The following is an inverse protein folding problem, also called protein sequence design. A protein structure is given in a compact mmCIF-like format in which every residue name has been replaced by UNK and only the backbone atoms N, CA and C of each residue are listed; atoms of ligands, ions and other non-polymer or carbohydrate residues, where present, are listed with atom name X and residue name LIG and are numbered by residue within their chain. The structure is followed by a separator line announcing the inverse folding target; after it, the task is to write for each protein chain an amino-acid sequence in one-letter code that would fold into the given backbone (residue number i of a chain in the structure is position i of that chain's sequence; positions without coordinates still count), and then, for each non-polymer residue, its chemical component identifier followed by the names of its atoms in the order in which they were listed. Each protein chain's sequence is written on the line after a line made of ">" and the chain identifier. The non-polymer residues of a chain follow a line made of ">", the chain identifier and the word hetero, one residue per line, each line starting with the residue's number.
data_IF_011682755860
#
_entry.id   IF_011682755860
#
_cell.length_a   1.000
_cell.length_b   1.000
_cell.length_c   1.000
_cell.angle_alpha   90.00
_cell.angle_beta   90.00
_cell.angle_gamma   90.00
#
_symmetry.space_group_name_H-M   'P 1'
#
loop_
_entity.id
_entity.type
_entity.pdbx_description
1 polymer ?
2 non-polymer ?
3 water ?
#
# COMPACT_ATOMS: atom_id res chain seq x y z
N UNK A 1 -20.52 11.31 5.75
CA UNK A 1 -19.29 11.40 4.90
C UNK A 1 -18.15 10.61 5.53
N UNK A 2 -17.42 9.87 4.70
CA UNK A 2 -16.30 9.06 5.16
C UNK A 2 -14.97 9.56 4.59
N UNK A 3 -13.92 9.46 5.39
CA UNK A 3 -12.58 9.86 4.96
C UNK A 3 -11.85 8.55 4.66
N UNK A 4 -11.72 8.22 3.38
CA UNK A 4 -11.09 6.97 2.98
C UNK A 4 -9.64 7.09 2.50
N UNK A 5 -8.76 6.31 3.11
CA UNK A 5 -7.34 6.29 2.76
C UNK A 5 -7.06 5.16 1.78
N UNK A 6 -6.79 5.52 0.53
CA UNK A 6 -6.50 4.55 -0.51
C UNK A 6 -5.02 4.50 -0.83
N UNK A 7 -4.36 3.42 -0.44
CA UNK A 7 -2.94 3.27 -0.72
C UNK A 7 -2.79 3.18 -2.23
N UNK A 8 -1.73 3.81 -2.75
CA UNK A 8 -1.47 3.85 -4.18
C UNK A 8 -0.21 3.11 -4.59
N UNK A 9 0.84 3.24 -3.78
CA UNK A 9 2.09 2.59 -4.11
C UNK A 9 3.26 3.25 -3.41
N UNK A 10 4.44 3.17 -4.00
CA UNK A 10 5.64 3.75 -3.42
C UNK A 10 6.40 4.64 -4.38
N UNK A 11 7.15 5.57 -3.79
CA UNK A 11 8.00 6.50 -4.51
C UNK A 11 9.33 6.42 -3.76
N UNK A 12 10.44 6.56 -4.47
CA UNK A 12 11.73 6.53 -3.80
C UNK A 12 12.77 7.31 -4.57
N UNK A 13 13.86 7.63 -3.88
CA UNK A 13 14.95 8.37 -4.51
C UNK A 13 16.23 8.14 -3.71
N UNK A 14 17.40 8.36 -4.34
CA UNK A 14 18.67 8.15 -3.63
C UNK A 14 18.72 9.00 -2.37
N UNK A 15 19.18 8.39 -1.28
CA UNK A 15 19.28 9.11 -0.02
C UNK A 15 20.23 10.29 -0.20
N UNK A 16 21.26 10.07 -1.01
CA UNK A 16 22.27 11.10 -1.28
C UNK A 16 21.68 12.27 -2.06
N UNK A 17 20.59 12.01 -2.79
CA UNK A 17 19.93 13.04 -3.58
C UNK A 17 18.73 13.60 -2.81
N UNK A 18 18.99 14.60 -1.97
CA UNK A 18 17.95 15.22 -1.15
C UNK A 18 16.90 15.98 -1.95
N UNK A 19 15.83 15.29 -2.31
CA UNK A 19 14.76 15.91 -3.07
C UNK A 19 13.75 16.56 -2.14
N UNK A 20 13.07 17.58 -2.64
CA UNK A 20 12.05 18.27 -1.87
C UNK A 20 10.72 17.79 -2.44
N UNK A 21 10.17 16.73 -1.85
CA UNK A 21 8.92 16.17 -2.34
C UNK A 21 7.75 17.15 -2.30
N UNK A 22 7.77 18.06 -1.33
CA UNK A 22 6.71 19.03 -1.22
C UNK A 22 6.65 19.90 -2.47
N UNK A 23 7.79 20.07 -3.13
CA UNK A 23 7.85 20.88 -4.33
C UNK A 23 7.68 20.02 -5.57
N UNK A 24 8.01 18.74 -5.43
CA UNK A 24 7.94 17.78 -6.52
C UNK A 24 6.51 17.28 -6.78
N UNK A 25 5.80 16.97 -5.70
CA UNK A 25 4.45 16.43 -5.78
C UNK A 25 3.31 17.43 -5.56
N UNK A 26 2.16 17.20 -6.20
CA UNK A 26 1.01 18.09 -6.05
C UNK A 26 0.32 17.77 -4.72
N UNK A 27 -0.37 18.76 -4.15
CA UNK A 27 -1.06 18.54 -2.89
C UNK A 27 -2.29 17.69 -3.09
N UNK A 28 -2.90 17.79 -4.26
CA UNK A 28 -4.10 17.01 -4.55
C UNK A 28 -4.07 16.37 -5.93
N UNK A 29 -4.88 15.34 -6.08
CA UNK A 29 -5.00 14.61 -7.33
C UNK A 29 -6.46 14.22 -7.49
N UNK A 30 -7.09 14.68 -8.56
CA UNK A 30 -8.49 14.38 -8.83
C UNK A 30 -9.40 14.75 -7.66
N UNK A 31 -9.07 15.83 -6.97
CA UNK A 31 -9.90 16.27 -5.86
C UNK A 31 -9.61 15.57 -4.54
N UNK A 32 -8.66 14.65 -4.57
CA UNK A 32 -8.29 13.91 -3.37
C UNK A 32 -6.91 14.36 -2.91
N UNK A 33 -6.72 14.48 -1.60
CA UNK A 33 -5.43 14.88 -1.06
C UNK A 33 -4.41 13.76 -1.28
N UNK A 34 -3.21 14.13 -1.70
CA UNK A 34 -2.15 13.16 -1.90
C UNK A 34 -1.28 13.19 -0.66
N UNK A 35 -1.16 12.04 0.00
CA UNK A 35 -0.35 11.94 1.20
C UNK A 35 0.85 11.05 0.94
N UNK A 36 1.98 11.41 1.52
CA UNK A 36 3.19 10.61 1.39
C UNK A 36 3.89 10.55 2.74
N UNK A 37 4.31 9.36 3.13
CA UNK A 37 4.99 9.15 4.41
C UNK A 37 6.25 8.33 4.19
N UNK A 38 7.36 8.79 4.77
CA UNK A 38 8.62 8.07 4.64
C UNK A 38 8.54 6.82 5.50
N UNK A 39 8.84 5.67 4.91
CA UNK A 39 8.78 4.41 5.63
C UNK A 39 9.90 3.50 5.15
N UNK A 40 10.12 2.38 5.85
CA UNK A 40 11.20 1.48 5.42
C UNK A 40 10.87 0.89 4.04
N UNK A 41 11.89 0.42 3.31
CA UNK A 41 11.64 -0.15 1.99
C UNK A 41 10.71 -1.35 2.11
N UNK A 42 9.94 -1.65 1.06
CA UNK A 42 9.03 -2.80 1.13
C UNK A 42 9.80 -4.12 1.08
N UNK A 43 11.03 -4.04 0.59
CA UNK A 43 11.89 -5.21 0.47
C UNK A 43 13.33 -4.73 0.59
N UNK A 44 14.24 -5.59 1.07
CA UNK A 44 15.65 -5.21 1.23
C UNK A 44 16.50 -5.06 -0.04
N UNK A 45 16.05 -5.63 -1.16
CA UNK A 45 16.82 -5.54 -2.40
C UNK A 45 15.97 -5.19 -3.61
N UNK A 46 16.57 -4.47 -4.55
CA UNK A 46 15.89 -4.10 -5.79
C UNK A 46 15.89 -5.34 -6.67
N UNK A 47 15.09 -5.30 -7.74
CA UNK A 47 15.00 -6.42 -8.66
C UNK A 47 16.32 -6.70 -9.36
N UNK A 48 17.35 -5.93 -9.02
CA UNK A 48 18.67 -6.10 -9.61
C UNK A 48 19.75 -6.46 -8.60
N UNK A 49 19.33 -6.81 -7.38
CA UNK A 49 20.28 -7.19 -6.36
C UNK A 49 20.82 -6.08 -5.48
N UNK A 50 20.83 -4.84 -5.97
CA UNK A 50 21.33 -3.73 -5.17
C UNK A 50 20.40 -3.48 -3.99
N UNK A 51 20.97 -3.23 -2.80
CA UNK A 51 20.19 -2.97 -1.58
C UNK A 51 19.34 -1.70 -1.67
N UNK A 52 18.11 -1.79 -1.18
CA UNK A 52 17.18 -0.67 -1.21
C UNK A 52 17.52 0.45 -0.23
N UNK A 53 18.39 0.15 0.73
CA UNK A 53 18.78 1.15 1.72
C UNK A 53 19.41 2.40 1.10
N UNK A 54 19.93 2.28 -0.12
CA UNK A 54 20.55 3.43 -0.78
C UNK A 54 19.51 4.50 -1.13
N UNK A 55 18.24 4.17 -0.96
CA UNK A 55 17.15 5.09 -1.27
C UNK A 55 16.28 5.34 -0.05
N UNK A 56 15.45 6.38 -0.13
CA UNK A 56 14.50 6.70 0.93
C UNK A 56 13.15 6.38 0.28
N UNK A 57 12.33 5.58 0.95
CA UNK A 57 11.03 5.19 0.41
C UNK A 57 9.86 5.92 1.05
N UNK A 58 8.82 6.17 0.25
CA UNK A 58 7.63 6.85 0.72
C UNK A 58 6.38 6.12 0.26
N UNK A 59 5.43 5.90 1.17
CA UNK A 59 4.19 5.28 0.73
C UNK A 59 3.27 6.41 0.30
N UNK A 60 2.56 6.18 -0.80
CA UNK A 60 1.64 7.18 -1.34
C UNK A 60 0.20 6.76 -1.07
N UNK A 61 -0.60 7.72 -0.62
CA UNK A 61 -2.00 7.48 -0.30
C UNK A 61 -2.89 8.61 -0.78
N UNK A 62 -4.08 8.26 -1.25
CA UNK A 62 -5.04 9.25 -1.69
C UNK A 62 -6.15 9.28 -0.64
N UNK A 63 -6.39 10.46 -0.09
CA UNK A 63 -7.43 10.64 0.92
C UNK A 63 -8.69 11.09 0.20
N UNK A 64 -9.67 10.20 0.12
CA UNK A 64 -10.91 10.49 -0.58
C UNK A 64 -12.09 10.73 0.36
N UNK A 65 -12.76 11.87 0.19
CA UNK A 65 -13.94 12.20 1.00
C UNK A 65 -15.14 11.72 0.18
N UNK A 66 -15.78 10.65 0.65
CA UNK A 66 -16.90 10.07 -0.07
C UNK A 66 -18.02 9.51 0.81
N UNK A 67 -19.18 9.30 0.20
CA UNK A 67 -20.34 8.73 0.90
C UNK A 67 -20.61 7.38 0.26
N UNK A 68 -19.73 6.96 -0.64
CA UNK A 68 -19.90 5.69 -1.33
C UNK A 68 -19.20 4.51 -0.66
N UNK A 69 -19.82 3.32 -0.72
CA UNK A 69 -19.22 2.13 -0.12
C UNK A 69 -18.13 1.68 -1.09
N UNK A 70 -17.21 0.81 -0.64
CA UNK A 70 -16.10 0.30 -1.46
C UNK A 70 -16.40 -0.07 -2.91
N UNK A 71 -17.44 -0.87 -3.12
CA UNK A 71 -17.78 -1.30 -4.47
C UNK A 71 -18.19 -0.16 -5.39
N UNK A 72 -18.93 0.81 -4.86
CA UNK A 72 -19.38 1.95 -5.67
C UNK A 72 -18.32 3.04 -5.82
N UNK A 73 -17.24 2.93 -5.05
CA UNK A 73 -16.16 3.92 -5.10
C UNK A 73 -15.17 3.60 -6.21
N UNK A 74 -15.26 2.39 -6.74
CA UNK A 74 -14.38 1.91 -7.80
C UNK A 74 -14.10 2.92 -8.91
N UNK A 75 -15.15 3.45 -9.57
CA UNK A 75 -14.95 4.42 -10.65
C UNK A 75 -14.03 5.57 -10.27
N UNK A 76 -14.38 6.26 -9.19
CA UNK A 76 -13.60 7.39 -8.71
C UNK A 76 -12.20 6.95 -8.31
N UNK A 77 -12.12 5.80 -7.64
CA UNK A 77 -10.83 5.28 -7.20
C UNK A 77 -9.91 5.07 -8.40
N UNK A 78 -10.43 4.44 -9.45
CA UNK A 78 -9.64 4.19 -10.66
C UNK A 78 -9.20 5.49 -11.33
N UNK A 79 -10.14 6.42 -11.47
CA UNK A 79 -9.86 7.71 -12.09
C UNK A 79 -8.72 8.41 -11.35
N UNK A 80 -8.84 8.46 -10.02
CA UNK A 80 -7.84 9.11 -9.18
C UNK A 80 -6.46 8.47 -9.27
N UNK A 81 -6.42 7.14 -9.23
CA UNK A 81 -5.15 6.42 -9.30
C UNK A 81 -4.50 6.62 -10.66
N UNK A 82 -5.33 6.67 -11.71
CA UNK A 82 -4.82 6.86 -13.06
C UNK A 82 -4.20 8.26 -13.14
N UNK A 83 -4.86 9.23 -12.54
CA UNK A 83 -4.38 10.61 -12.54
C UNK A 83 -3.02 10.70 -11.85
N UNK A 84 -2.86 9.98 -10.75
CA UNK A 84 -1.58 10.00 -10.04
C UNK A 84 -0.51 9.37 -10.92
N UNK A 85 -0.90 8.35 -11.68
CA UNK A 85 0.04 7.69 -12.57
C UNK A 85 0.61 8.70 -13.55
N UNK A 86 -0.24 9.56 -14.08
CA UNK A 86 0.21 10.57 -15.03
C UNK A 86 1.13 11.56 -14.33
N UNK A 87 0.84 11.88 -13.08
CA UNK A 87 1.70 12.80 -12.34
C UNK A 87 3.10 12.24 -12.23
N UNK A 88 3.21 10.97 -11.83
CA UNK A 88 4.52 10.35 -11.66
C UNK A 88 5.25 10.12 -12.99
N UNK A 89 4.51 9.90 -14.08
CA UNK A 89 5.15 9.72 -15.38
C UNK A 89 5.87 11.01 -15.76
N UNK A 90 5.46 12.12 -15.15
CA UNK A 90 6.09 13.39 -15.46
C UNK A 90 7.29 13.74 -14.60
N UNK A 91 7.69 12.82 -13.72
CA UNK A 91 8.84 13.06 -12.85
C UNK A 91 10.13 12.50 -13.42
N UNK A 92 11.27 13.10 -13.04
CA UNK A 92 12.58 12.66 -13.50
C UNK A 92 12.78 11.21 -13.11
N UNK A 93 13.47 10.43 -13.96
CA UNK A 93 13.74 9.00 -13.71
C UNK A 93 14.46 8.71 -12.40
N UNK A 94 15.14 9.71 -11.86
CA UNK A 94 15.86 9.56 -10.59
C UNK A 94 14.85 9.23 -9.50
N UNK A 95 13.62 9.68 -9.70
CA UNK A 95 12.55 9.40 -8.76
C UNK A 95 11.94 8.08 -9.22
N UNK A 96 12.17 7.02 -8.46
CA UNK A 96 11.60 5.73 -8.82
C UNK A 96 10.22 5.58 -8.20
N UNK A 97 9.38 4.73 -8.78
CA UNK A 97 8.04 4.51 -8.23
C UNK A 97 7.35 3.27 -8.76
N UNK A 98 6.39 2.78 -7.98
CA UNK A 98 5.61 1.62 -8.39
C UNK A 98 4.20 1.91 -7.89
N UNK A 99 3.22 1.71 -8.76
CA UNK A 99 1.83 1.94 -8.41
C UNK A 99 1.02 0.66 -8.56
N UNK A 100 0.13 0.43 -7.61
CA UNK A 100 -0.71 -0.76 -7.63
C UNK A 100 -1.47 -0.96 -8.94
N UNK A 101 -1.97 0.11 -9.54
CA UNK A 101 -2.73 -0.03 -10.78
C UNK A 101 -2.00 -0.77 -11.89
N UNK A 102 -0.67 -0.83 -11.82
CA UNK A 102 0.12 -1.52 -12.83
C UNK A 102 0.48 -2.94 -12.41
N UNK A 103 0.20 -3.26 -11.15
CA UNK A 103 0.52 -4.58 -10.63
C UNK A 103 -0.49 -5.63 -11.11
N UNK A 104 -0.01 -6.85 -11.31
CA UNK A 104 -0.87 -7.94 -11.73
C UNK A 104 -0.58 -9.07 -10.75
N UNK A 105 -1.15 -8.98 -9.54
CA UNK A 105 -0.94 -9.98 -8.49
C UNK A 105 -1.49 -11.38 -8.75
N UNK A 106 -0.92 -12.34 -8.04
CA UNK A 106 -1.33 -13.73 -8.13
C UNK A 106 -2.42 -13.97 -7.10
N UNK B 1 0.46 12.22 20.55
CA UNK B 1 1.36 11.81 19.43
C UNK B 1 0.55 11.21 18.28
N UNK B 2 1.01 11.43 17.05
CA UNK B 2 0.33 10.92 15.87
C UNK B 2 0.78 9.49 15.56
N UNK B 3 -0.17 8.65 15.17
CA UNK B 3 0.14 7.26 14.85
C UNK B 3 0.50 7.09 13.38
N UNK B 4 1.56 6.34 13.12
CA UNK B 4 2.00 6.09 11.75
C UNK B 4 1.22 4.90 11.21
N UNK B 5 0.50 5.12 10.11
CA UNK B 5 -0.30 4.06 9.50
C UNK B 5 0.54 3.36 8.44
N UNK B 6 1.22 2.31 8.88
CA UNK B 6 2.10 1.55 8.00
C UNK B 6 1.35 0.54 7.14
N UNK B 7 1.31 0.79 5.83
CA UNK B 7 0.64 -0.12 4.91
C UNK B 7 1.43 -1.43 4.88
N UNK B 8 0.73 -2.56 4.92
CA UNK B 8 1.38 -3.88 4.92
C UNK B 8 1.05 -4.72 3.70
N UNK B 9 -0.08 -4.44 3.07
CA UNK B 9 -0.47 -5.23 1.92
C UNK B 9 -1.98 -5.36 1.80
N UNK B 10 -2.43 -6.40 1.10
CA UNK B 10 -3.85 -6.62 0.90
C UNK B 10 -4.27 -8.07 1.11
N UNK B 11 -5.55 -8.25 1.39
CA UNK B 11 -6.13 -9.57 1.52
C UNK B 11 -7.38 -9.47 0.66
N UNK B 12 -7.72 -10.54 -0.04
CA UNK B 12 -8.92 -10.52 -0.86
C UNK B 12 -9.53 -11.90 -0.94
N UNK B 13 -10.80 -11.93 -1.31
CA UNK B 13 -11.52 -13.17 -1.44
C UNK B 13 -12.75 -12.93 -2.31
N UNK B 14 -13.32 -13.99 -2.88
CA UNK B 14 -14.50 -13.84 -3.73
C UNK B 14 -15.65 -13.20 -2.96
N UNK B 15 -16.30 -12.21 -3.57
CA UNK B 15 -17.43 -11.54 -2.95
C UNK B 15 -18.53 -12.56 -2.67
N UNK B 16 -18.62 -13.57 -3.53
CA UNK B 16 -19.64 -14.62 -3.37
C UNK B 16 -19.34 -15.48 -2.14
N UNK B 17 -18.08 -15.50 -1.73
CA UNK B 17 -17.66 -16.28 -0.58
C UNK B 17 -17.51 -15.37 0.64
N UNK B 18 -18.62 -15.10 1.31
CA UNK B 18 -18.62 -14.22 2.48
C UNK B 18 -17.83 -14.80 3.63
N UNK B 19 -16.70 -14.18 3.94
CA UNK B 19 -15.83 -14.64 5.02
C UNK B 19 -15.90 -13.78 6.27
N UNK B 20 -15.47 -14.36 7.38
CA UNK B 20 -15.43 -13.67 8.66
C UNK B 20 -13.95 -13.44 8.93
N UNK B 21 -13.44 -12.32 8.43
CA UNK B 21 -12.03 -11.97 8.57
C UNK B 21 -11.56 -11.92 10.01
N UNK B 22 -12.49 -11.62 10.92
CA UNK B 22 -12.15 -11.54 12.34
C UNK B 22 -11.73 -12.89 12.90
N UNK B 23 -12.09 -13.96 12.20
CA UNK B 23 -11.73 -15.30 12.64
C UNK B 23 -10.44 -15.75 11.96
N UNK B 24 -9.94 -14.94 11.04
CA UNK B 24 -8.71 -15.29 10.33
C UNK B 24 -7.49 -14.43 10.65
N UNK B 25 -7.72 -13.18 11.02
CA UNK B 25 -6.63 -12.25 11.31
C UNK B 25 -6.50 -11.88 12.79
N UNK B 26 -5.26 -11.63 13.25
CA UNK B 26 -4.98 -11.26 14.63
C UNK B 26 -5.25 -9.77 14.82
N UNK B 27 -5.46 -9.35 16.07
CA UNK B 27 -5.73 -7.95 16.35
C UNK B 27 -4.47 -7.10 16.38
N UNK B 28 -3.33 -7.76 16.49
CA UNK B 28 -2.06 -7.05 16.53
C UNK B 28 -0.94 -7.93 16.01
N UNK B 29 0.10 -7.28 15.49
CA UNK B 29 1.26 -7.96 14.95
C UNK B 29 2.48 -7.15 15.34
N UNK B 30 3.46 -7.81 15.94
CA UNK B 30 4.70 -7.14 16.34
C UNK B 30 4.46 -6.03 17.36
N UNK B 31 3.40 -6.16 18.14
CA UNK B 31 3.11 -5.15 19.15
C UNK B 31 2.31 -3.97 18.64
N UNK B 32 1.96 -3.98 17.35
CA UNK B 32 1.19 -2.89 16.76
C UNK B 32 -0.18 -3.40 16.33
N UNK B 33 -1.21 -2.60 16.59
CA UNK B 33 -2.58 -2.97 16.24
C UNK B 33 -2.71 -3.10 14.73
N UNK B 34 -3.39 -4.16 14.30
CA UNK B 34 -3.59 -4.43 12.88
C UNK B 34 -5.00 -4.06 12.44
N UNK B 35 -5.10 -3.29 11.37
CA UNK B 35 -6.41 -2.89 10.86
C UNK B 35 -6.57 -3.41 9.44
N UNK B 36 -7.81 -3.72 9.07
CA UNK B 36 -8.10 -4.14 7.72
C UNK B 36 -9.36 -3.38 7.31
N UNK B 37 -9.26 -2.65 6.20
CA UNK B 37 -10.36 -1.84 5.70
C UNK B 37 -10.66 -2.20 4.25
N UNK B 38 -11.94 -2.40 3.93
CA UNK B 38 -12.29 -2.73 2.56
C UNK B 38 -12.10 -1.51 1.67
N UNK B 39 -11.57 -1.75 0.48
CA UNK B 39 -11.33 -0.69 -0.48
C UNK B 39 -11.60 -1.25 -1.85
N UNK B 40 -11.73 -0.38 -2.86
CA UNK B 40 -11.99 -0.85 -4.22
C UNK B 40 -10.75 -1.62 -4.67
N UNK B 41 -10.89 -2.54 -5.64
CA UNK B 41 -9.72 -3.28 -6.10
C UNK B 41 -8.67 -2.25 -6.54
N UNK B 42 -7.42 -2.39 -6.06
CA UNK B 42 -6.33 -1.47 -6.39
C UNK B 42 -5.69 -1.73 -7.75
N UNK B 43 -6.15 -2.76 -8.43
CA UNK B 43 -5.64 -3.11 -9.74
C UNK B 43 -6.78 -3.77 -10.49
N UNK B 44 -6.84 -3.59 -11.82
CA UNK B 44 -7.92 -4.17 -12.63
C UNK B 44 -7.83 -5.66 -12.97
N UNK B 45 -6.63 -6.22 -12.98
CA UNK B 45 -6.48 -7.63 -13.35
C UNK B 45 -5.47 -8.41 -12.52
N UNK B 46 -5.71 -9.72 -12.43
CA UNK B 46 -4.80 -10.61 -11.74
C UNK B 46 -3.76 -11.02 -12.79
N UNK B 47 -2.73 -11.74 -12.36
CA UNK B 47 -1.66 -12.17 -13.24
C UNK B 47 -2.15 -12.94 -14.47
N UNK B 48 -3.20 -13.73 -14.30
CA UNK B 48 -3.73 -14.52 -15.42
C UNK B 48 -4.74 -13.79 -16.29
N UNK B 49 -4.91 -12.49 -16.06
CA UNK B 49 -5.84 -11.72 -16.86
C UNK B 49 -7.26 -11.68 -16.32
N UNK B 50 -7.51 -12.39 -15.23
CA UNK B 50 -8.85 -12.40 -14.64
C UNK B 50 -9.13 -11.06 -13.96
N UNK B 51 -10.33 -10.49 -14.19
CA UNK B 51 -10.72 -9.21 -13.60
C UNK B 51 -10.85 -9.33 -12.08
N UNK B 52 -10.47 -8.27 -11.38
CA UNK B 52 -10.50 -8.24 -9.92
C UNK B 52 -11.83 -7.83 -9.29
N UNK B 53 -12.75 -7.29 -10.08
CA UNK B 53 -14.02 -6.81 -9.54
C UNK B 53 -14.95 -7.85 -8.91
N UNK B 54 -14.60 -9.13 -8.99
CA UNK B 54 -15.42 -10.17 -8.39
C UNK B 54 -14.94 -10.47 -6.98
N UNK B 55 -13.82 -9.86 -6.60
CA UNK B 55 -13.23 -10.05 -5.28
C UNK B 55 -13.39 -8.81 -4.42
N UNK B 56 -13.43 -9.01 -3.10
CA UNK B 56 -13.51 -7.89 -2.17
C UNK B 56 -12.09 -7.77 -1.64
N UNK B 57 -11.54 -6.55 -1.66
CA UNK B 57 -10.17 -6.31 -1.20
C UNK B 57 -10.09 -5.56 0.12
N UNK B 58 -9.15 -5.99 0.95
CA UNK B 58 -8.92 -5.36 2.24
C UNK B 58 -7.50 -4.84 2.35
N UNK B 59 -7.40 -3.58 2.74
CA UNK B 59 -6.12 -2.93 2.90
C UNK B 59 -5.64 -3.19 4.33
N UNK B 60 -4.44 -3.74 4.47
CA UNK B 60 -3.87 -4.05 5.79
C UNK B 60 -2.95 -2.94 6.26
N UNK B 61 -3.25 -2.39 7.43
CA UNK B 61 -2.48 -1.29 8.02
C UNK B 61 -2.05 -1.58 9.45
N UNK B 62 -0.82 -1.21 9.79
CA UNK B 62 -0.32 -1.38 11.14
C UNK B 62 -0.21 0.01 11.76
N UNK B 63 -0.86 0.21 12.90
CA UNK B 63 -0.82 1.50 13.57
C UNK B 63 0.41 1.49 14.48
N UNK B 64 1.45 2.21 14.08
CA UNK B 64 2.67 2.28 14.86
C UNK B 64 2.65 3.53 15.72
N UNK B 65 2.72 3.33 17.03
CA UNK B 65 2.71 4.43 17.98
C UNK B 65 4.15 4.74 18.39
N UNK B 66 4.70 5.80 17.82
CA UNK B 66 6.07 6.17 18.13
C UNK B 66 6.28 7.68 18.03
N UNK B 67 7.51 8.10 18.28
CA UNK B 67 7.88 9.50 18.23
C UNK B 67 9.21 9.59 17.48
N UNK B 68 9.80 8.43 17.23
CA UNK B 68 11.08 8.33 16.53
C UNK B 68 10.98 8.66 15.04
N UNK B 69 12.12 8.99 14.41
CA UNK B 69 12.18 9.33 12.98
C UNK B 69 11.77 8.15 12.10
N UNK B 70 11.45 8.43 10.82
CA UNK B 70 11.04 7.39 9.87
C UNK B 70 12.01 6.21 9.84
N UNK B 71 13.30 6.49 10.02
CA UNK B 71 14.34 5.46 10.01
C UNK B 71 14.17 4.37 11.06
N UNK B 72 13.72 4.75 12.25
CA UNK B 72 13.54 3.81 13.35
C UNK B 72 12.50 2.73 13.08
N UNK B 73 11.65 2.95 12.08
CA UNK B 73 10.60 1.99 11.74
C UNK B 73 11.13 0.67 11.20
N UNK B 74 12.40 0.63 10.81
CA UNK B 74 12.99 -0.57 10.23
C UNK B 74 12.81 -1.87 11.03
N UNK B 75 13.28 -1.91 12.29
CA UNK B 75 13.14 -3.12 13.10
C UNK B 75 11.72 -3.66 13.15
N UNK B 76 10.78 -2.78 13.48
CA UNK B 76 9.38 -3.16 13.56
C UNK B 76 8.85 -3.62 12.21
N UNK B 77 9.20 -2.88 11.16
CA UNK B 77 8.75 -3.22 9.81
C UNK B 77 9.19 -4.62 9.42
N UNK B 78 10.43 -4.97 9.75
CA UNK B 78 10.96 -6.28 9.42
C UNK B 78 10.28 -7.36 10.25
N UNK B 79 9.96 -7.04 11.50
CA UNK B 79 9.30 -8.00 12.38
C UNK B 79 7.87 -8.23 11.90
N UNK B 80 7.23 -7.17 11.44
CA UNK B 80 5.86 -7.26 10.96
C UNK B 80 5.78 -8.13 9.71
N UNK B 81 6.68 -7.87 8.77
CA UNK B 81 6.71 -8.62 7.53
C UNK B 81 6.78 -10.12 7.80
N UNK B 82 7.69 -10.52 8.68
CA UNK B 82 7.85 -11.93 9.01
C UNK B 82 6.62 -12.50 9.70
N UNK B 83 6.13 -11.79 10.71
CA UNK B 83 4.97 -12.22 11.48
C UNK B 83 3.69 -12.28 10.64
N UNK B 84 3.41 -11.20 9.92
CA UNK B 84 2.21 -11.18 9.10
C UNK B 84 2.34 -12.22 8.00
N UNK B 85 3.55 -12.35 7.46
CA UNK B 85 3.77 -13.34 6.42
C UNK B 85 3.40 -14.72 6.92
N UNK B 86 3.77 -15.03 8.15
CA UNK B 86 3.46 -16.33 8.71
C UNK B 86 1.97 -16.54 8.87
N UNK B 87 1.25 -15.46 9.16
CA UNK B 87 -0.19 -15.57 9.33
C UNK B 87 -0.90 -15.82 8.01
N UNK B 88 -0.58 -15.02 7.00
CA UNK B 88 -1.24 -15.16 5.71
C UNK B 88 -0.89 -16.49 5.04
N UNK B 89 0.32 -17.00 5.28
CA UNK B 89 0.73 -18.28 4.68
C UNK B 89 -0.16 -19.43 5.14
N UNK B 90 -0.62 -19.36 6.38
CA UNK B 90 -1.47 -20.42 6.91
C UNK B 90 -2.94 -20.29 6.56
N UNK B 91 -3.28 -19.30 5.74
CA UNK B 91 -4.67 -19.09 5.37
C UNK B 91 -5.12 -20.02 4.26
N UNK B 92 -6.43 -20.32 4.22
CA UNK B 92 -6.98 -21.20 3.19
C UNK B 92 -6.65 -20.67 1.80
N UNK B 93 -6.50 -21.57 0.82
CA UNK B 93 -6.17 -21.15 -0.54
C UNK B 93 -7.16 -20.21 -1.22
N UNK B 94 -8.39 -20.15 -0.72
CA UNK B 94 -9.40 -19.27 -1.31
C UNK B 94 -9.14 -17.81 -0.97
N UNK B 95 -8.32 -17.57 0.04
CA UNK B 95 -8.02 -16.20 0.43
C UNK B 95 -6.74 -15.76 -0.27
N UNK B 96 -6.85 -14.72 -1.10
CA UNK B 96 -5.68 -14.22 -1.79
C UNK B 96 -5.05 -13.12 -0.97
N UNK B 97 -3.79 -12.80 -1.26
CA UNK B 97 -3.11 -11.74 -0.52
C UNK B 97 -1.76 -11.40 -1.13
N UNK B 98 -1.21 -10.28 -0.68
CA UNK B 98 0.09 -9.84 -1.12
C UNK B 98 0.63 -8.93 -0.03
N UNK B 99 1.91 -9.08 0.29
CA UNK B 99 2.51 -8.22 1.28
C UNK B 99 3.54 -7.36 0.57
N UNK B 100 4.19 -6.47 1.31
CA UNK B 100 5.18 -5.57 0.73
C UNK B 100 6.24 -6.33 -0.05
N UNK B 101 6.59 -7.52 0.43
CA UNK B 101 7.58 -8.38 -0.22
C UNK B 101 7.21 -8.61 -1.68
N UNK B 102 5.91 -8.62 -1.95
CA UNK B 102 5.40 -8.84 -3.30
C UNK B 102 5.38 -7.56 -4.14
N UNK B 103 5.94 -6.48 -3.60
CA UNK B 103 5.98 -5.20 -4.31
C UNK B 103 7.41 -4.89 -4.72
N UNK B 104 7.97 -5.78 -5.52
CA UNK B 104 9.34 -5.68 -6.00
C UNK B 104 9.67 -4.42 -6.82
N UNK B 105 10.47 -3.51 -6.24
CA UNK B 105 10.88 -2.27 -6.91
C UNK B 105 12.15 -2.48 -7.74
N UNK B 106 12.46 -1.53 -8.62
CA UNK B 106 13.64 -1.63 -9.46
C UNK B 106 14.19 -0.25 -9.83
X LIG C 1 -10.62 -4.24 11.31
X LIG C 1 -9.85 -3.02 11.23
X LIG C 1 -11.48 -4.29 12.62
X LIG C 1 -12.25 -5.63 12.62
X LIG C 1 -13.05 -5.73 13.80
X LIG C 1 -12.52 -3.11 12.62
X LIG C 1 -13.60 -3.35 11.69
X LIG C 1 -10.60 -4.24 13.88
X LIG C 1 -9.34 -5.04 13.67
X LIG C 1 -8.75 -5.50 15.01
X LIG C 1 -7.51 -4.82 15.23
X LIG C 1 -10.19 -2.84 14.21
X LIG C 1 -10.41 -2.54 15.70
X LIG C 1 -11.80 -2.69 16.02
#
# INVERSE_FOLDING_TARGET
>A
MQAVRLFQGYLWHPRALALDLKALLPGEVAGARLLWDEVPPPTPFFEDGTPTHTQRFYQLTLLVLTEEPPEALKPLAEEAAEALGEVLEGLPPEVGWLLLEDLRPL
>B
MQAVRLFQGYLWHPRALALDLKALLPGEVAGARLLWDEVPPPTPFFEDGTPTHTQRFYQLTLLVLTEEPPEALKPLAEEAAEALGEVLEGLPPEVGWLLLEDLRPL
>C hetero
1 BTB C1 O1 C2 C3 O3 C4 O4 N C5 C6 O6 C7 C8 O8
#
